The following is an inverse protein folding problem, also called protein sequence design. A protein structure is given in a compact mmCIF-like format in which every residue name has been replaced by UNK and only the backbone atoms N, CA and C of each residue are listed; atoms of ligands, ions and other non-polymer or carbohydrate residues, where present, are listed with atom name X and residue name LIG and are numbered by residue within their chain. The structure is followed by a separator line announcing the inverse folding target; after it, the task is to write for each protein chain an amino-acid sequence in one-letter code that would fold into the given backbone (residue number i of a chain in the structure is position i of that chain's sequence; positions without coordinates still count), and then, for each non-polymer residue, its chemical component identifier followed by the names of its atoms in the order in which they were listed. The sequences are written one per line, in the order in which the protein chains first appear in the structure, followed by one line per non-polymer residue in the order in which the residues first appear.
data_IF_954513312676
#
_entry.id   IF_954513312676
#
_cell.length_a   1.000
_cell.length_b   1.000
_cell.length_c   1.000
_cell.angle_alpha   90.00
_cell.angle_beta   90.00
_cell.angle_gamma   90.00
#
_symmetry.space_group_name_H-M   'P 1'
#
loop_
_entity.id
_entity.type
_entity.pdbx_description
1 polymer ?
#
# COMPACT_ATOMS: atom_id res chain seq x y z
N UNK A 1 -4.34 2.85 3.48
CA UNK A 1 -4.83 1.95 2.29
C UNK A 1 -3.21 1.21 1.67
N UNK A 2 -3.60 -0.27 1.41
CA UNK A 2 -2.77 -1.52 1.53
C UNK A 2 -2.68 -2.28 -0.39
N UNK A 3 -1.66 -1.95 -0.75
CA UNK A 3 -1.95 -2.52 -2.10
C UNK A 3 -0.99 -3.88 -1.68
N UNK A 4 -1.18 -5.17 -2.36
CA UNK A 4 -0.39 -6.02 -2.60
C UNK A 4 -0.43 -6.69 -4.09
N UNK A 5 0.45 -6.57 -4.39
CA UNK A 5 1.01 -7.31 -5.84
C UNK A 5 1.51 -8.41 -6.22
N UNK A 6 1.26 -9.48 -6.78
CA UNK A 6 1.81 -10.84 -7.26
C UNK A 6 1.68 -11.29 -8.65
N UNK A 7 3.39 -11.93 -9.11
CA UNK A 7 3.38 -11.77 -10.24
C UNK A 7 2.73 -13.23 -10.94
N UNK A 8 2.03 -13.75 -11.78
CA UNK A 8 1.31 -14.72 -11.75
C UNK A 8 2.15 -15.82 -12.78
N UNK A 9 2.57 -16.83 -12.25
CA UNK A 9 3.27 -18.05 -13.57
C UNK A 9 2.38 -19.01 -13.86
N UNK A 10 1.17 -19.31 -13.00
CA UNK A 10 -0.25 -20.60 -13.57
C UNK A 10 -1.27 -20.38 -12.81
N UNK A 11 -2.88 -20.60 -13.78
CA UNK A 11 -3.90 -20.84 -12.95
C UNK A 11 -3.78 -21.65 -11.43
N UNK A 12 -3.70 -21.61 -10.65
CA UNK A 12 -4.39 -22.20 -9.84
C UNK A 12 -4.47 -21.38 -8.04
N UNK A 13 -5.43 -21.63 -7.50
CA UNK A 13 -5.89 -20.68 -6.24
C UNK A 13 -4.96 -21.82 -4.94
N UNK A 14 -4.59 -20.90 -4.36
CA UNK A 14 -3.72 -21.29 -3.33
C UNK A 14 -4.17 -20.70 -1.68
N UNK A 15 -4.25 -21.58 -0.65
CA UNK A 15 -5.01 -21.47 0.54
C UNK A 15 -3.37 -21.11 1.22
N UNK A 16 -3.51 -20.33 2.05
CA UNK A 16 -1.76 -20.61 2.83
C UNK A 16 -2.49 -19.95 4.54
N UNK A 17 -1.68 -20.20 5.68
CA UNK A 17 -1.54 -19.97 7.08
C UNK A 17 -0.18 -19.92 7.43
N UNK A 18 -0.12 -18.41 7.50
CA UNK A 18 0.97 -17.57 8.52
C UNK A 18 2.71 -18.43 8.11
N UNK A 19 3.85 -17.41 8.07
CA UNK A 19 3.69 -16.24 7.43
C UNK A 19 4.26 -15.79 6.02
N UNK A 20 3.28 -15.35 5.42
CA UNK A 20 2.75 -15.63 3.80
C UNK A 20 4.05 -14.95 3.38
N UNK A 21 4.72 -14.56 3.64
CA UNK A 21 5.54 -13.76 2.65
C UNK A 21 6.61 -14.57 2.31
N UNK A 22 7.23 -15.72 3.29
CA UNK A 22 8.51 -16.44 3.21
C UNK A 22 8.07 -17.55 2.63
N UNK A 23 6.34 -17.45 2.20
CA UNK A 23 6.06 -19.07 1.70
C UNK A 23 6.21 -18.74 -0.04
N UNK A 24 6.32 -17.26 -0.30
CA UNK A 24 6.72 -17.52 -1.42
C UNK A 24 8.05 -17.40 -2.19
N UNK A 25 8.87 -16.96 -1.06
CA UNK A 25 10.21 -17.27 -1.43
C UNK A 25 10.68 -18.29 -1.92
N UNK A 26 9.39 -19.56 -1.64
CA UNK A 26 10.34 -21.15 -1.87
C UNK A 26 9.40 -20.90 -3.20
N UNK A 27 8.87 -20.34 -3.85
CA UNK A 27 8.61 -20.24 -4.88
C UNK A 27 9.73 -19.56 -5.73
N UNK A 28 10.52 -18.94 -5.65
CA UNK A 28 11.47 -18.12 -5.84
C UNK A 28 10.90 -16.54 -6.07
N UNK A 29 10.02 -16.02 -5.59
CA UNK A 29 9.72 -15.10 -5.54
C UNK A 29 10.60 -14.23 -4.54
N UNK A 30 11.31 -12.90 -4.93
CA UNK A 30 11.44 -11.42 -3.84
C UNK A 30 10.66 -10.67 -3.52
N UNK A 31 10.61 -10.91 -2.20
CA UNK A 31 9.60 -9.97 -2.03
C UNK A 31 9.54 -8.63 -1.16
N UNK A 32 9.42 -7.72 -1.36
CA UNK A 32 9.41 -6.03 -1.08
C UNK A 32 8.29 -5.02 -0.58
N UNK A 33 9.09 -4.79 0.20
CA UNK A 33 7.94 -3.63 0.96
C UNK A 33 8.54 -2.15 0.66
N UNK A 34 7.23 -1.39 0.39
CA UNK A 34 7.27 -0.16 0.44
C UNK A 34 6.16 0.77 1.25
N UNK A 35 6.92 1.02 2.37
CA UNK A 35 6.32 1.30 3.74
C UNK A 35 5.97 2.91 3.34
N UNK A 36 4.62 3.36 3.88
CA UNK A 36 4.19 5.14 3.92
C UNK A 36 3.83 5.63 5.29
N UNK A 37 3.88 4.58 6.36
CA UNK A 37 3.95 4.83 7.92
C UNK A 37 5.00 4.93 8.96
N UNK A 38 5.18 5.10 10.10
CA UNK A 38 6.42 4.81 10.80
C UNK A 38 5.98 3.31 11.02
N UNK A 39 5.32 2.86 11.05
CA UNK A 39 5.35 1.03 11.08
C UNK A 39 6.61 0.60 10.23
N UNK A 40 6.60 0.83 9.36
CA UNK A 40 7.90 0.22 8.59
C UNK A 40 9.26 1.43 8.65
N UNK A 41 9.51 2.26 9.60
CA UNK A 41 11.01 3.31 9.74
C UNK A 41 11.49 2.05 10.65
N UNK A 42 11.45 1.19 10.96
CA UNK A 42 13.08 0.61 11.32
C UNK A 42 13.21 1.16 12.95
N UNK A 43 12.75 2.52 13.51
CA UNK A 43 13.37 3.12 14.28
C UNK A 43 12.68 3.31 15.83
N UNK A 44 11.81 1.80 15.57
CA UNK A 44 11.48 1.22 16.74
C UNK A 44 11.40 -0.47 16.39
N UNK A 45 11.44 -1.30 17.36
CA UNK A 45 10.96 -2.24 17.66
C UNK A 45 9.73 -2.65 17.10
N UNK A 46 8.71 -2.10 17.13
CA UNK A 46 7.34 -2.33 16.65
C UNK A 46 7.62 -2.25 15.19
N UNK A 47 8.48 -0.64 14.60
CA UNK A 47 8.65 -0.32 13.15
C UNK A 47 9.51 -1.67 12.24
N UNK A 48 9.93 -2.90 12.97
CA UNK A 48 10.72 -3.33 12.51
C UNK A 48 10.06 -5.04 11.96
N UNK A 49 8.61 -5.41 12.79
CA UNK A 49 8.02 -6.23 12.83
C UNK A 49 7.53 -6.68 11.50
N UNK A 50 6.92 -5.71 10.62
CA UNK A 50 5.91 -6.20 9.46
C UNK A 50 7.10 -6.13 8.26
N UNK A 51 8.21 -4.83 8.24
CA UNK A 51 9.56 -5.07 7.57
C UNK A 51 10.07 -6.25 7.57
N UNK A 52 10.55 -6.92 8.91
CA UNK A 52 11.26 -8.46 8.64
C UNK A 52 10.67 -9.22 7.77
N UNK A 53 9.14 -9.15 7.88
CA UNK A 53 8.57 -10.09 7.15
C UNK A 53 9.02 -10.42 5.12
N UNK A 54 9.81 -9.43 5.02
CA UNK A 54 10.31 -9.44 3.71
C UNK A 54 11.66 -9.24 3.38
N UNK A 55 11.87 -9.55 2.53
CA UNK A 55 13.26 -9.65 1.84
C UNK A 55 14.21 -8.35 1.23
N UNK A 56 13.40 -7.12 0.90
CA UNK A 56 13.77 -5.89 1.00
C UNK A 56 12.42 -5.31 1.50
N UNK A 57 12.90 -3.94 2.38
CA UNK A 57 11.92 -3.00 2.96
C UNK A 57 12.93 -1.50 2.49
N UNK A 58 11.90 -0.83 2.04
CA UNK A 58 12.12 0.38 1.77
C UNK A 58 11.26 1.75 2.67
N UNK A 59 11.51 2.22 3.44
CA UNK A 59 11.15 3.65 3.61
C UNK A 59 11.76 5.20 3.97
N UNK A 60 11.46 5.90 3.72
CA UNK A 60 11.92 7.34 3.72
C UNK A 60 10.67 8.65 4.42
N UNK A 61 10.93 9.22 4.74
CA UNK A 61 10.53 10.51 5.25
C UNK A 61 9.08 10.78 4.23
N UNK A 62 10.04 10.69 2.82
CA UNK A 62 8.88 11.31 1.47
C UNK A 62 8.03 10.12 1.52
N UNK A 63 8.12 9.12 1.81
CA UNK A 63 7.03 7.72 1.42
C UNK A 63 5.60 8.33 2.44
N UNK A 64 5.87 9.47 3.30
CA UNK A 64 4.69 9.14 4.61
C UNK A 64 3.67 9.83 4.39
N UNK A 65 2.40 9.80 5.30
CA UNK A 65 1.45 11.20 5.00
C UNK A 65 1.42 12.67 4.84
N UNK A 66 2.61 13.02 5.87
CA UNK A 66 2.52 14.67 6.04
C UNK A 66 3.29 15.35 4.45
N UNK A 67 4.02 14.06 4.02
CA UNK A 67 4.82 14.71 2.17
C UNK A 67 3.29 14.42 1.16
N UNK A 68 3.07 15.74 0.76
CA UNK A 68 1.92 16.16 -0.62
C UNK A 68 2.11 15.01 -1.42
N UNK A 69 3.14 14.54 -1.68
CA UNK A 69 3.51 13.98 -3.03
C UNK A 69 4.09 12.02 -2.60
N UNK A 70 3.62 11.84 -1.36
CA UNK A 70 4.20 10.84 -0.59
C UNK A 70 3.91 9.35 -1.83
N UNK A 71 2.74 9.43 -2.40
CA UNK A 71 2.60 8.04 -3.47
C UNK A 71 2.94 8.36 -4.18
N UNK A 72 3.36 9.22 -5.43
CA UNK A 72 4.59 9.55 -6.22
C UNK A 72 5.85 8.95 -5.96
N UNK A 73 6.61 9.36 -4.47
CA UNK A 73 7.43 8.72 -4.58
C UNK A 73 7.75 7.30 -4.47
N UNK A 74 6.23 6.97 -3.38
CA UNK A 74 6.66 5.55 -2.89
C UNK A 74 6.51 5.02 -4.53
N UNK A 75 5.37 5.28 -5.65
CA UNK A 75 5.33 4.63 -7.13
C UNK A 75 6.72 4.68 -7.82
N UNK A 76 7.33 5.54 -7.78
CA UNK A 76 8.61 6.08 -8.52
C UNK A 76 9.50 4.58 -8.04
N UNK A 77 9.90 4.08 -6.73
CA UNK A 77 10.62 3.49 -6.02
C UNK A 77 9.95 2.47 -6.44
N UNK A 78 8.87 1.99 -6.28
CA UNK A 78 8.59 0.39 -6.52
C UNK A 78 8.78 0.37 -8.03
N UNK A 79 8.93 1.31 -8.89
CA UNK A 79 8.99 1.06 -10.38
C UNK A 79 10.35 0.46 -10.58
N UNK A 80 11.22 1.24 -10.26
CA UNK A 80 12.23 1.08 -10.09
C UNK A 80 13.23 0.06 -9.54
N UNK A 81 12.42 -0.40 -8.35
CA UNK A 81 13.11 -1.43 -7.65
C UNK A 81 12.50 -3.17 -8.83
N UNK A 82 11.41 -2.85 -8.93
CA UNK A 82 10.26 -3.94 -9.76
C UNK A 82 11.38 -4.03 -10.94
N UNK A 83 11.70 -3.08 -11.85
CA UNK A 83 12.69 -3.17 -13.01
C UNK A 83 14.15 -4.00 -12.59
N UNK A 84 14.64 -3.80 -11.67
CA UNK A 84 16.22 -4.16 -10.85
C UNK A 84 15.62 -5.53 -11.13
N UNK A 85 14.50 -6.24 -10.60
CA UNK A 85 14.61 -7.37 -10.71
C UNK A 85 14.16 -8.27 -11.89
N UNK A 86 14.53 -7.56 -12.84
CA UNK A 86 13.91 -8.51 -14.50
C UNK A 86 14.73 -9.42 -14.57
N UNK A 87 14.08 -10.67 -14.22
CA UNK A 87 14.62 -12.02 -14.31
C UNK A 87 14.06 -12.65 -13.29
N UNK A 88 13.71 -12.26 -11.72
CA UNK A 88 12.91 -12.99 -10.64
C UNK A 88 11.26 -12.93 -10.83
N UNK A 89 10.39 -13.70 -10.28
CA UNK A 89 9.54 -13.00 -10.02
C UNK A 89 9.72 -12.35 -8.38
N UNK A 90 8.21 -11.24 -9.03
CA UNK A 90 8.35 -10.57 -7.19
C UNK A 90 7.10 -10.10 -6.67
N UNK A 91 6.81 -10.25 -5.42
CA UNK A 91 6.05 -9.78 -4.68
C UNK A 91 6.31 -8.36 -4.04
N UNK A 92 5.62 -7.79 -4.49
CA UNK A 92 5.80 -6.21 -4.29
C UNK A 92 4.11 -5.77 -3.32
N UNK A 93 4.58 -5.18 -2.23
CA UNK A 93 3.59 -4.12 -1.06
C UNK A 93 3.86 -2.76 -1.10
N UNK A 94 3.51 -2.39 -1.64
CA UNK A 94 2.64 -0.80 -1.23
C UNK A 94 1.94 -0.13 -0.44
N UNK A 95 2.67 0.48 0.97
CA UNK A 95 1.49 0.75 1.91
C UNK A 95 1.09 2.25 1.28
N UNK A 96 -0.13 2.21 0.92
CA UNK A 96 0.04 4.32 0.40
C UNK A 96 -0.15 4.92 1.58
N UNK A 97 0.04 5.80 1.71
CA UNK A 97 0.23 6.62 2.41
C UNK A 97 -0.53 7.74 2.56
N UNK A 98 -0.81 8.37 1.18
CA UNK A 98 -1.75 9.67 1.30
C UNK A 98 -2.92 9.75 1.78
N UNK A 99 -3.50 8.61 2.07
CA UNK A 99 -5.00 8.68 2.66
C UNK A 99 -4.90 8.77 3.93
N UNK A 100 -3.96 8.13 4.74
CA UNK A 100 -3.93 8.35 6.37
C UNK A 100 -3.49 10.16 6.47
N UNK A 101 -3.71 10.52 7.70
CA UNK A 101 -3.42 11.91 8.60
C UNK A 101 -2.08 12.10 8.39
N UNK A 102 -1.81 13.19 8.36
CA UNK A 102 -3.05 14.65 7.67
C UNK A 102 -2.84 14.41 6.44
N UNK A 103 -4.25 14.87 5.53
CA UNK A 103 -4.52 14.86 4.71
C UNK A 103 -5.36 15.99 4.50
N UNK A 104 -5.62 16.90 5.17
CA UNK A 104 -5.62 18.41 4.97
C UNK A 104 -5.36 19.41 3.65
N UNK A 105 -4.14 18.98 3.94
CA UNK A 105 -2.85 19.60 2.73
C UNK A 105 -3.29 19.41 1.28
N UNK A 106 -4.13 17.88 0.88
CA UNK A 106 -4.87 18.09 -0.42
C UNK A 106 -6.07 19.22 -0.56
N UNK A 107 -6.25 20.02 0.17
CA UNK A 107 -7.43 21.17 -0.36
C UNK A 107 -6.85 22.38 0.44
N UNK A 108 -5.29 22.20 0.79
CA UNK A 108 -4.74 23.39 1.40
C UNK A 108 -5.58 24.02 3.03
N UNK A 109 -5.52 22.91 3.15
CA UNK A 109 -6.30 23.21 5.17
C UNK A 109 -5.45 22.25 5.84
N UNK A 110 -5.42 22.66 7.20
CA UNK A 110 -5.01 21.89 8.31
C UNK A 110 -5.68 21.11 8.92
N UNK A 111 -6.85 21.18 8.51
CA UNK A 111 -7.86 19.98 8.91
C UNK A 111 -8.19 18.98 8.77
N UNK A 112 -8.17 17.98 8.93
CA UNK A 112 -8.87 16.45 7.92
C UNK A 112 -10.34 16.17 7.82
N UNK A 113 -10.75 16.36 6.68
CA UNK A 113 -12.38 16.14 6.55
C UNK A 113 -12.49 14.73 5.42
N UNK A 114 -14.10 14.51 5.89
CA UNK A 114 -14.40 13.74 4.36
C UNK A 114 -13.50 14.11 2.69
N UNK A 115 -13.68 15.05 2.61
CA UNK A 115 -13.71 15.52 1.41
C UNK A 115 -11.98 16.00 1.22
N UNK A 116 -11.28 16.03 2.19
CA UNK A 116 -9.78 15.96 2.22
C UNK A 116 -9.42 14.64 1.68
N UNK A 117 -10.03 13.90 2.66
CA UNK A 117 -9.42 12.48 2.03
C UNK A 117 -10.08 11.90 0.77
N UNK A 118 -11.05 12.39 0.20
CA UNK A 118 -11.68 12.13 -1.68
C UNK A 118 -10.32 12.98 -2.05
N UNK A 119 -10.12 13.73 -1.64
CA UNK A 119 -8.72 14.68 -2.41
C UNK A 119 -7.50 13.87 -2.44
N UNK A 120 -7.07 13.32 -1.31
CA UNK A 120 -6.11 12.17 -1.21
C UNK A 120 -6.46 11.04 -2.06
N UNK A 121 -7.32 10.67 -1.70
CA UNK A 121 -7.73 9.20 -2.52
C UNK A 121 -7.96 9.56 -4.33
N UNK A 122 -8.41 11.02 -4.82
CA UNK A 122 -8.26 10.85 -6.66
C UNK A 122 -6.28 11.30 -6.91
N UNK A 123 -5.81 12.25 -6.03
CA UNK A 123 -4.41 12.04 -5.97
C UNK A 123 -3.82 10.36 -6.03
N UNK A 124 -4.03 9.71 -4.67
CA UNK A 124 -3.42 8.79 -4.88
C UNK A 124 -3.48 7.59 -6.58
N UNK A 125 -4.84 7.67 -6.26
CA UNK A 125 -5.42 6.86 -7.76
C UNK A 125 -4.97 7.11 -9.04
N UNK A 126 -4.33 8.42 -9.54
CA UNK A 126 -3.79 8.51 -10.34
C UNK A 126 -2.14 8.11 -10.75
N UNK A 127 -1.16 7.77 -9.05
CA UNK A 127 -0.30 7.22 -9.01
C UNK A 127 -0.32 5.44 -9.04
N UNK A 128 -1.29 5.10 -8.72
CA UNK A 128 -1.63 3.67 -8.67
C UNK A 128 -2.14 3.46 -9.80
N UNK A 129 -2.81 3.71 -10.98
CA UNK A 129 -3.05 3.89 -12.56
C UNK A 129 -1.39 4.12 -12.54
N UNK A 130 -0.67 4.58 -12.80
CA UNK A 130 0.72 4.37 -13.43
C UNK A 130 1.24 3.29 -12.76
N UNK A 131 1.72 3.27 -11.48
CA UNK A 131 1.84 1.08 -11.11
C UNK A 131 1.45 -0.05 -11.95
N UNK A 132 0.10 0.31 -12.25
CA UNK A 132 -0.70 -0.35 -12.24
C UNK A 132 -0.05 -0.93 -13.44
N UNK A 133 -0.21 0.31 -14.87
CA UNK A 133 0.06 0.33 -16.33
C UNK A 133 0.98 -0.11 -16.37
N UNK A 134 2.35 0.55 -15.76
CA UNK A 134 3.79 0.04 -16.21
C UNK A 134 4.44 -1.16 -15.72
N UNK A 135 3.60 -1.68 -14.55
CA UNK A 135 4.06 -2.86 -14.20
C UNK A 135 3.64 -4.12 -14.78
N UNK A 136 1.71 -3.88 -15.40
CA UNK A 136 1.40 -4.92 -16.46
C UNK A 136 1.78 -4.88 -17.81
N UNK A 137 2.49 -4.11 -18.17
CA UNK A 137 2.79 -3.84 -19.82
C UNK A 137 3.45 -4.32 -19.71
N UNK A 138 4.63 -5.22 -19.27
CA UNK A 138 5.27 -6.33 -19.30
C UNK A 138 4.93 -7.81 -19.00
N UNK A 139 4.92 -7.70 -17.74
CA UNK A 139 4.46 -9.23 -16.99
C UNK A 139 2.93 -9.10 -16.86
N UNK A 140 2.78 -9.88 -16.68
CA UNK A 140 1.30 -10.52 -16.00
C UNK A 140 1.44 -10.20 -14.11
N UNK A 141 0.35 -9.63 -13.70
CA UNK A 141 0.00 -9.09 -12.20
C UNK A 141 -0.98 -9.56 -11.92
N UNK A 142 -1.60 -10.57 -10.84
CA UNK A 142 -2.46 -10.20 -9.88
C UNK A 142 -2.22 -8.58 -9.33
N UNK A 143 -3.43 -8.09 -9.13
CA UNK A 143 -3.32 -6.88 -8.32
C UNK A 143 -4.03 -7.19 -6.91
N UNK A 144 -4.03 -6.96 -5.89
CA UNK A 144 -4.88 -6.63 -4.75
C UNK A 144 -4.89 -5.83 -3.63
N UNK A 145 -5.89 -4.45 -4.06
CA UNK A 145 -6.35 -3.38 -3.59
C UNK A 145 -6.72 -3.39 -2.47
N UNK A 146 -6.56 -3.45 -0.97
CA UNK A 146 -7.59 -3.07 -0.11
C UNK A 146 -6.98 -1.80 0.88
N UNK A 147 -8.37 -1.84 1.81
CA UNK A 147 -8.14 -0.70 2.91
C UNK A 147 -7.91 -1.67 4.10
N UNK A 148 -6.58 -0.92 5.18
CA UNK A 148 -6.53 -1.52 6.72
C UNK A 148 -7.58 -1.08 7.35
N UNK A 149 -7.83 -0.26 7.78
CA UNK A 149 -9.73 0.36 7.95
C UNK A 149 -9.95 1.68 7.46
N UNK A 150 -11.01 2.36 7.49
CA UNK A 150 -11.61 3.74 7.35
C UNK A 150 -11.26 4.69 8.08
N UNK A 151 -12.04 5.71 8.19
CA UNK A 151 -12.08 6.65 8.69
C UNK A 151 -13.44 7.74 8.91
N UNK A 152 -14.03 7.97 10.19
CA UNK A 152 -15.53 8.75 10.70
C UNK A 152 -14.79 10.43 10.80
N UNK A 153 -15.64 10.82 9.90
CA UNK A 153 -15.62 12.56 9.82
C UNK A 153 -16.81 13.13 10.55
N UNK A 154 -17.58 12.07 11.38
CA UNK A 154 -18.79 12.73 12.55
C UNK A 154 -19.93 11.81 12.09
N UNK A 155 -19.93 10.77 11.39
CA UNK A 155 -21.33 9.69 10.91
C UNK A 155 -21.23 9.20 13.04
N UNK A 156 -22.60 9.45 13.15
CA UNK A 156 -22.92 8.49 14.12
C UNK A 156 -22.46 9.75 15.16
N UNK A 157 -21.86 11.04 15.43
CA UNK A 157 -21.06 11.66 16.39
C UNK A 157 -19.23 10.94 16.92
N UNK A 158 -19.01 9.70 15.54
CA UNK A 158 -18.34 9.34 15.48
C UNK A 158 -16.78 10.07 14.92
N UNK A 159 -15.60 9.94 15.32
CA UNK A 159 -14.58 10.36 14.39
C UNK A 159 -12.86 9.75 14.44
N UNK A 160 -12.71 9.49 13.06
CA UNK A 160 -11.75 9.27 13.15
C UNK A 160 -11.50 7.23 13.27
N UNK A 161 -10.45 6.85 13.57
CA UNK A 161 -10.41 5.35 13.11
C UNK A 161 -9.99 4.74 14.57
N UNK A 162 -10.32 3.16 14.67
CA UNK A 162 -9.75 2.48 15.91
C UNK A 162 -10.81 2.28 16.45
N UNK A 163 -12.31 2.48 15.54
CA UNK A 163 -13.50 1.87 16.82
C UNK A 163 -14.52 1.02 15.79
N UNK A 164 -15.55 0.40 16.36
CA UNK A 164 -16.31 -0.69 16.11
C UNK A 164 -17.43 -0.13 15.30
N UNK A 165 -16.79 0.85 14.45
CA UNK A 165 -18.29 1.50 13.81
C UNK A 165 -18.25 1.67 11.87
N UNK A 166 -19.41 1.09 11.29
CA UNK A 166 -18.91 0.61 9.83
C UNK A 166 -18.50 1.08 8.77
N UNK A 167 -18.53 2.52 8.94
CA UNK A 167 -17.11 3.35 7.80
C UNK A 167 -15.77 3.03 8.65
N UNK A 168 -15.30 2.51 9.24
CA UNK A 168 -14.20 2.45 10.07
C UNK A 168 -13.78 0.93 9.26
N UNK A 169 -14.97 -0.42 9.71
CA UNK A 169 -14.70 -1.77 9.28
C UNK A 169 -14.80 -2.18 8.15
N UNK A 170 -16.19 -1.57 7.28
CA UNK A 170 -16.15 -1.80 5.70
C UNK A 170 -15.07 -1.16 4.54
N UNK A 171 -13.83 -1.79 4.85
CA UNK A 171 -13.21 -1.00 3.85
C UNK A 171 -13.19 -1.80 2.22
N UNK A 172 -12.48 -0.93 1.22
CA UNK A 172 -12.88 -1.36 -0.26
C UNK A 172 -11.67 -2.42 -0.35
N UNK A 173 -12.08 -3.31 -1.22
CA UNK A 173 -11.52 -4.65 -1.63
C UNK A 173 -11.32 -4.81 -3.29
N UNK A 174 -10.00 -5.11 -3.55
CA UNK A 174 -10.56 -5.34 -5.13
C UNK A 174 -9.09 -6.20 -5.43
N UNK A 175 -9.38 -7.82 -5.94
CA UNK A 175 -8.53 -8.30 -6.75
C UNK A 175 -8.58 -8.57 -8.67
N UNK A 176 -7.87 -7.96 -9.19
CA UNK A 176 -7.45 -8.86 -10.28
C UNK A 176 -6.31 -9.27 -11.13
N UNK A 177 -6.66 -9.62 -12.06
CA UNK A 177 -4.80 -10.14 -13.03
C UNK A 177 -5.27 -9.21 -14.52
N UNK A 178 -3.87 -8.64 -14.52
CA UNK A 178 -3.79 -8.15 -15.83
C UNK A 178 -2.25 -8.34 -16.28
#
# INVERSE_FOLDING_TARGET
MTLVWWRARRRRAWVWVLPRVAGLAQHGYRSICVGGVTYFSRETPLGSVLPDLFDEDHWRPEFCSPEPDSTRHQVDHALEIAESHDGRPVYLFVNVSATHVPHGHYLGDSRDTAASQQAALAYADAHLARLITTLTAKKRWLIILCADHGDAYGEDGYHGRGIAHPVVMNVPFAAMVR
#
